data_IF_614391735108
#
_entry.id   IF_614391735108
#
_cell.length_a   1.000
_cell.length_b   1.000
_cell.length_c   1.000
_cell.angle_alpha   90.00
_cell.angle_beta   90.00
_cell.angle_gamma   90.00
#
_symmetry.space_group_name_H-M   'P 1'
#
loop_
_entity.id
_entity.type
_entity.pdbx_description
1 polymer ?
#
# COMPACT_ATOMS: atom_id res chain seq x y z
N UNK A 1 -23.87 25.98 -6.44
CA UNK A 1 -22.83 26.49 -4.88
C UNK A 1 -22.77 25.52 -4.71
N UNK A 2 -21.64 24.64 -4.32
CA UNK A 2 -21.62 23.64 -3.45
C UNK A 2 -20.03 23.02 -4.13
N UNK A 3 -19.05 23.42 -3.81
CA UNK A 3 -18.14 23.15 -2.56
C UNK A 3 -17.25 22.06 -2.57
N UNK A 4 -15.93 21.41 -2.48
CA UNK A 4 -15.58 20.78 -2.79
C UNK A 4 -15.05 19.74 -1.27
N UNK A 5 -14.67 18.75 -1.57
CA UNK A 5 -13.88 17.68 -1.00
C UNK A 5 -13.87 16.55 -1.10
N UNK A 6 -13.18 15.72 -1.67
CA UNK A 6 -12.11 14.21 -0.97
C UNK A 6 -12.07 13.79 -2.60
N UNK A 7 -10.26 13.44 -2.43
CA UNK A 7 -9.54 13.00 -3.51
C UNK A 7 -9.05 14.06 -4.77
N UNK A 8 -8.43 14.82 -3.76
CA UNK A 8 -7.47 15.99 -4.76
C UNK A 8 -6.32 15.42 -5.55
N UNK A 9 -6.97 15.23 -6.73
CA UNK A 9 -6.04 15.04 -8.31
C UNK A 9 -5.34 16.81 -8.07
N UNK A 10 -4.27 16.64 -8.26
CA UNK A 10 -3.17 18.17 -8.55
C UNK A 10 -2.67 18.06 -9.83
N UNK A 11 -4.01 18.12 -10.64
CA UNK A 11 -4.02 18.89 -11.49
C UNK A 11 -5.31 19.08 -12.21
N UNK A 12 -6.27 19.61 -12.32
CA UNK A 12 -7.30 20.36 -12.92
C UNK A 12 -7.46 19.05 -14.89
N UNK A 13 -7.91 18.22 -14.17
CA UNK A 13 -8.97 17.66 -15.43
C UNK A 13 -9.43 16.27 -15.02
N UNK A 14 -11.05 16.43 -14.94
CA UNK A 14 -11.98 15.21 -14.23
C UNK A 14 -11.58 14.12 -15.20
N UNK A 15 -11.30 12.85 -14.86
CA UNK A 15 -11.11 11.56 -15.45
C UNK A 15 -12.83 10.78 -14.91
N UNK A 16 -13.18 10.90 -16.28
CA UNK A 16 -14.64 10.03 -16.19
C UNK A 16 -14.40 8.87 -16.23
N UNK A 17 -15.13 7.72 -15.78
CA UNK A 17 -15.21 6.17 -15.91
C UNK A 17 -16.46 5.86 -16.62
N UNK A 18 -16.52 5.44 -17.97
CA UNK A 18 -17.93 5.10 -18.87
C UNK A 18 -18.21 3.09 -18.89
N UNK A 19 -18.85 3.09 -18.84
CA UNK A 19 -19.75 1.99 -19.44
C UNK A 19 -20.21 1.85 -20.77
N UNK A 20 -19.78 1.06 -21.77
CA UNK A 20 -20.07 1.15 -23.00
C UNK A 20 -21.47 1.46 -23.66
N UNK A 21 -21.63 2.52 -24.26
CA UNK A 21 -22.49 2.88 -24.87
C UNK A 21 -22.87 4.12 -25.53
N UNK A 22 -23.45 4.69 -26.71
CA UNK A 22 -23.62 6.61 -27.30
C UNK A 22 -21.99 6.79 -27.84
N UNK A 23 -22.36 6.93 -29.18
CA UNK A 23 -21.77 7.72 -30.21
C UNK A 23 -22.51 9.00 -30.14
N UNK A 24 -21.41 9.96 -30.26
CA UNK A 24 -22.57 11.05 -30.54
C UNK A 24 -21.95 11.82 -31.82
N UNK A 25 -22.51 11.76 -32.82
CA UNK A 25 -22.25 12.81 -34.22
C UNK A 25 -22.42 13.86 -34.42
N UNK A 26 -21.50 14.36 -34.91
CA UNK A 26 -21.72 16.36 -35.10
C UNK A 26 -20.68 16.59 -35.34
N UNK A 27 -21.12 17.11 -36.86
CA UNK A 27 -19.52 17.48 -37.85
C UNK A 27 -19.09 18.79 -38.12
N UNK A 28 -17.93 18.61 -38.87
CA UNK A 28 -17.17 19.96 -39.03
C UNK A 28 -15.56 20.41 -38.41
N UNK A 29 -14.69 20.09 -39.25
CA UNK A 29 -13.57 20.61 -38.69
C UNK A 29 -13.01 19.94 -37.78
N UNK A 30 -13.25 18.89 -36.99
CA UNK A 30 -12.77 18.56 -35.41
C UNK A 30 -11.47 18.55 -34.99
N UNK A 31 -10.84 19.16 -34.04
CA UNK A 31 -9.62 18.62 -33.19
C UNK A 31 -9.52 17.65 -32.52
N UNK A 32 -8.99 16.61 -33.20
CA UNK A 32 -8.69 15.40 -32.54
C UNK A 32 -7.56 15.50 -31.84
N UNK A 33 -7.79 14.32 -30.84
CA UNK A 33 -7.24 14.89 -29.35
C UNK A 33 -6.05 12.93 -29.50
N UNK A 34 -4.81 12.84 -29.33
CA UNK A 34 -3.95 12.03 -28.74
C UNK A 34 -3.30 12.29 -27.96
N UNK A 35 -3.24 10.50 -27.18
CA UNK A 35 -2.72 10.55 -25.60
C UNK A 35 -1.76 9.44 -25.99
N UNK A 36 -0.61 10.35 -25.45
CA UNK A 36 0.72 9.36 -24.91
C UNK A 36 1.25 9.45 -23.90
N UNK A 37 2.36 9.05 -23.83
CA UNK A 37 3.20 8.42 -22.49
C UNK A 37 3.06 7.68 -22.13
N UNK A 38 3.89 7.40 -20.89
CA UNK A 38 4.30 5.84 -20.10
C UNK A 38 2.59 5.60 -19.31
N UNK A 39 2.13 4.34 -19.83
CA UNK A 39 0.65 3.96 -19.33
C UNK A 39 -0.39 3.64 -20.46
N UNK A 40 -0.16 4.17 -21.77
CA UNK A 40 -0.27 4.09 -22.91
C UNK A 40 0.36 3.50 -24.11
N UNK A 41 -0.10 2.09 -24.91
CA UNK A 41 0.75 1.30 -25.74
C UNK A 41 -0.25 1.24 -27.14
N UNK A 42 -0.40 1.63 -27.96
CA UNK A 42 -0.66 2.04 -29.00
C UNK A 42 -0.71 0.24 -29.95
N UNK A 43 0.25 -0.48 -29.99
CA UNK A 43 0.37 -1.76 -30.65
C UNK A 43 0.11 -2.77 -29.49
N UNK A 44 -0.46 -2.47 -28.43
CA UNK A 44 -1.00 -3.32 -27.74
C UNK A 44 -2.24 -2.99 -26.49
N UNK A 45 -3.09 -2.15 -27.26
CA UNK A 45 -4.40 -1.50 -26.30
C UNK A 45 -4.66 -2.18 -25.49
N UNK A 46 -5.13 -3.64 -25.07
CA UNK A 46 -4.96 -4.20 -23.63
C UNK A 46 -3.88 -3.74 -22.72
N UNK A 47 -2.64 -3.89 -22.57
CA UNK A 47 -1.78 -3.50 -21.47
C UNK A 47 -1.96 -2.11 -21.44
N UNK A 48 -3.09 -1.25 -22.18
CA UNK A 48 -2.71 0.42 -21.68
C UNK A 48 -3.58 0.51 -20.33
N UNK A 49 -3.26 1.73 -19.45
CA UNK A 49 -3.94 1.94 -18.41
C UNK A 49 -4.94 3.01 -18.56
N UNK A 50 -4.46 3.95 -19.61
CA UNK A 50 -4.86 5.42 -19.96
C UNK A 50 -5.45 5.43 -21.54
N UNK A 51 -6.71 6.12 -21.70
CA UNK A 51 -7.48 6.24 -23.29
C UNK A 51 -8.05 7.07 -22.88
N UNK A 52 -8.21 8.32 -24.27
CA UNK A 52 -8.59 9.78 -24.59
C UNK A 52 -9.77 9.58 -25.60
N UNK A 53 -11.08 10.17 -25.55
CA UNK A 53 -11.37 9.98 -26.22
C UNK A 53 -11.63 10.92 -27.54
N UNK A 54 -10.85 10.44 -28.77
CA UNK A 54 -10.62 11.50 -29.25
C UNK A 54 -10.85 12.85 -29.86
N UNK A 55 -12.03 12.62 -29.70
CA UNK A 55 -13.18 13.84 -30.54
C UNK A 55 -13.36 14.73 -29.23
N UNK A 56 -14.05 14.25 -27.89
CA UNK A 56 -14.26 15.28 -26.65
C UNK A 56 -12.81 15.42 -25.86
N UNK A 57 -11.90 14.94 -26.09
CA UNK A 57 -10.46 14.62 -25.46
C UNK A 57 -10.95 14.19 -23.86
N UNK A 58 -12.35 13.58 -23.47
CA UNK A 58 -12.41 13.19 -22.22
C UNK A 58 -10.93 11.84 -21.90
N UNK A 59 -10.17 12.14 -20.94
CA UNK A 59 -9.25 10.92 -20.20
C UNK A 59 -9.90 9.98 -19.70
N UNK A 60 -9.83 8.88 -20.04
CA UNK A 60 -10.32 7.65 -18.78
C UNK A 60 -9.51 6.94 -18.52
N UNK A 61 -9.38 6.14 -17.03
CA UNK A 61 -8.38 5.06 -16.35
C UNK A 61 -9.73 3.98 -17.10
N UNK A 62 -8.78 3.00 -18.02
CA UNK A 62 -9.30 1.66 -18.40
C UNK A 62 -8.49 1.01 -18.17
N UNK A 63 -7.38 0.33 -17.34
CA UNK A 63 -6.93 -0.46 -16.13
C UNK A 63 -6.51 -0.25 -15.24
N UNK A 64 -6.96 -1.04 -13.75
CA UNK A 64 -6.41 -0.65 -12.33
C UNK A 64 -4.81 -0.56 -12.51
N UNK A 65 -4.47 0.77 -11.95
CA UNK A 65 -3.75 1.37 -11.68
C UNK A 65 -2.60 0.11 -10.10
N UNK A 66 -1.51 -0.09 -10.67
CA UNK A 66 -0.61 -0.77 -9.08
C UNK A 66 0.59 0.09 -9.09
N UNK A 67 0.69 0.33 -7.70
CA UNK A 67 1.62 1.50 -7.60
C UNK A 67 3.07 0.76 -7.13
N UNK A 68 2.51 -0.54 -6.67
CA UNK A 68 4.37 -0.87 -6.31
C UNK A 68 4.84 -1.80 -6.83
N UNK A 69 6.24 -1.74 -6.62
CA UNK A 69 7.34 -2.94 -7.48
C UNK A 69 7.11 -4.18 -7.36
N UNK A 70 7.58 -5.31 -8.47
CA UNK A 70 8.10 -4.83 -9.44
C UNK A 70 7.33 -4.11 -10.04
N UNK A 71 5.39 -4.85 -10.28
CA UNK A 71 4.89 -4.20 -12.16
C UNK A 71 4.17 -3.21 -11.74
N UNK A 72 4.13 -2.26 -10.94
CA UNK A 72 3.73 -0.95 -10.40
C UNK A 72 4.51 -0.06 -10.97
N UNK A 73 4.06 1.28 -10.43
CA UNK A 73 3.97 2.80 -10.78
C UNK A 73 3.62 3.85 -10.06
N UNK A 74 4.75 4.51 -9.37
CA UNK A 74 4.00 5.95 -8.48
C UNK A 74 3.35 7.12 -9.48
N UNK A 75 4.05 6.74 -10.47
CA UNK A 75 3.40 7.74 -11.49
C UNK A 75 3.21 7.56 -12.90
N UNK A 76 2.62 8.41 -13.30
CA UNK A 76 2.45 8.35 -14.69
C UNK A 76 2.37 9.57 -15.64
N UNK A 77 3.24 9.89 -17.11
CA UNK A 77 3.46 11.48 -17.22
C UNK A 77 2.25 10.93 -18.69
N UNK A 78 1.78 11.74 -18.77
CA UNK A 78 0.64 11.37 -20.45
C UNK A 78 0.94 12.94 -21.02
N UNK A 79 0.98 12.96 -22.24
CA UNK A 79 0.89 13.71 -22.99
C UNK A 79 -0.76 13.97 -24.02
N UNK A 80 -0.58 14.81 -23.76
CA UNK A 80 -2.09 15.00 -24.90
C UNK A 80 -1.82 15.94 -26.23
N UNK A 81 -1.85 15.80 -27.34
CA UNK A 81 -2.01 16.55 -27.97
C UNK A 81 -2.97 16.90 -29.19
N UNK A 82 -3.54 18.32 -29.64
CA UNK A 82 -4.32 18.36 -29.96
C UNK A 82 -4.26 18.56 -31.45
N UNK A 83 -4.88 18.40 -32.51
CA UNK A 83 -4.72 18.37 -33.94
C UNK A 83 -5.73 18.31 -34.56
N UNK A 84 -5.49 19.73 -35.65
CA UNK A 84 -6.42 19.49 -36.62
C UNK A 84 -6.44 18.57 -37.93
N UNK A 85 -7.72 17.91 -38.38
CA UNK A 85 -8.38 16.77 -39.34
C UNK A 85 -7.56 17.45 -40.54
N UNK A 86 -7.20 18.73 -40.57
CA UNK A 86 -6.71 19.36 -41.94
C UNK A 86 -5.39 19.66 -42.48
N UNK A 87 -4.79 19.42 -41.01
CA UNK A 87 -2.99 20.05 -40.87
C UNK A 87 -2.34 19.17 -40.10
N UNK A 88 -0.68 19.62 -40.40
CA UNK A 88 0.32 18.60 -40.14
C UNK A 88 0.51 19.57 -39.14
N UNK A 89 -0.27 20.73 -38.37
CA UNK A 89 0.30 22.08 -37.36
C UNK A 89 -0.40 21.33 -36.12
N UNK A 90 0.34 20.89 -35.21
CA UNK A 90 0.14 20.38 -34.14
C UNK A 90 -0.14 22.02 -33.29
N UNK A 91 -1.26 21.97 -32.63
CA UNK A 91 -1.44 23.32 -32.09
C UNK A 91 -1.66 23.50 -30.79
N UNK A 92 -1.64 22.64 -30.26
CA UNK A 92 -1.08 22.35 -28.89
C UNK A 92 -1.18 20.94 -28.00
N UNK A 93 -0.20 20.82 -26.93
CA UNK A 93 0.32 19.59 -26.29
C UNK A 93 0.57 20.31 -24.97
N UNK A 94 -0.37 19.37 -24.49
CA UNK A 94 -0.30 19.23 -22.45
C UNK A 94 0.39 18.17 -22.18
N UNK A 95 0.88 18.49 -20.91
CA UNK A 95 1.22 17.38 -19.65
C UNK A 95 0.54 17.02 -19.16
N UNK A 96 -0.11 15.67 -18.56
CA UNK A 96 -0.34 15.48 -17.16
C UNK A 96 0.27 14.75 -16.40
N UNK A 97 0.46 14.60 -14.84
CA UNK A 97 1.50 14.08 -14.39
C UNK A 97 -0.18 13.09 -13.09
N UNK A 98 -0.21 11.92 -13.24
CA UNK A 98 -0.69 11.38 -12.63
C UNK A 98 -0.16 10.78 -11.44
N UNK A 99 -0.55 11.09 -10.24
CA UNK A 99 0.08 10.25 -8.81
C UNK A 99 -0.82 9.28 -8.74
N UNK A 100 -0.16 8.13 -8.44
CA UNK A 100 -0.34 6.68 -7.72
C UNK A 100 -0.97 6.90 -6.24
N UNK A 101 -2.11 7.25 -5.60
CA UNK A 101 -1.90 6.86 -4.28
C UNK A 101 -1.56 5.73 -3.52
N UNK A 102 -0.77 5.32 -2.42
CA UNK A 102 -0.63 4.11 -1.93
C UNK A 102 -1.75 4.24 -0.95
N UNK A 103 -1.92 2.38 -1.11
CA UNK A 103 -2.60 1.88 -0.18
C UNK A 103 -1.85 0.56 0.79
N UNK A 104 -2.44 0.30 1.85
CA UNK A 104 -2.25 -0.71 2.35
C UNK A 104 -2.51 -1.76 2.09
N UNK A 105 -1.51 -2.42 0.87
CA UNK A 105 -2.14 -3.92 0.53
C UNK A 105 -0.97 -4.72 0.58
N UNK A 106 0.44 -4.28 1.00
CA UNK A 106 1.67 -5.06 1.65
C UNK A 106 1.25 -5.49 2.91
N UNK A 107 1.51 -6.83 3.49
CA UNK A 107 1.68 -7.39 5.02
C UNK A 107 3.17 -7.03 5.07
N UNK A 108 3.80 -7.41 6.35
CA UNK A 108 5.05 -7.72 6.66
C UNK A 108 5.49 -8.88 6.67
N UNK A 109 6.82 -9.08 6.29
CA UNK A 109 7.67 -10.41 6.32
C UNK A 109 8.57 -10.30 7.49
N UNK A 110 8.74 -11.20 7.63
CA UNK A 110 10.23 -11.61 8.23
C UNK A 110 10.82 -12.12 7.54
N UNK A 111 12.36 -11.72 7.81
CA UNK A 111 13.29 -12.74 6.70
C UNK A 111 13.51 -13.65 7.01
N UNK A 112 13.30 -14.53 8.20
CA UNK A 112 13.50 -15.80 8.33
C UNK A 112 11.92 -16.65 8.90
N UNK A 113 11.74 -17.84 8.89
CA UNK A 113 10.56 -18.44 9.08
C UNK A 113 11.00 -18.72 10.75
N UNK A 114 12.06 -19.31 11.23
CA UNK A 114 11.62 -18.78 12.66
C UNK A 114 13.55 -18.41 13.13
N UNK A 115 13.44 -18.03 14.03
CA UNK A 115 14.81 -17.55 14.81
C UNK A 115 15.62 -18.31 16.02
N UNK A 116 16.83 -17.84 15.72
CA UNK A 116 17.24 -19.07 16.99
C UNK A 116 18.01 -18.24 17.86
N UNK A 117 18.02 -18.24 19.31
CA UNK A 117 19.16 -17.47 20.17
C UNK A 117 18.92 -18.49 21.29
N UNK A 118 20.25 -17.92 21.65
CA UNK A 118 20.52 -18.49 23.09
C UNK A 118 21.12 -17.45 24.22
N UNK A 119 20.41 -17.81 25.78
CA UNK A 119 20.62 -16.87 26.73
C UNK A 119 20.98 -17.79 27.49
N UNK A 120 22.24 -17.07 28.37
CA UNK A 120 22.58 -17.54 29.75
C UNK A 120 21.53 -17.59 30.82
N UNK A 121 21.19 -18.48 31.76
CA UNK A 121 20.39 -18.50 32.94
C UNK A 121 21.00 -17.72 33.95
N UNK A 122 20.46 -17.65 34.68
CA UNK A 122 21.00 -17.03 36.57
C UNK A 122 21.17 -15.32 35.27
N UNK A 123 20.33 -14.78 34.61
CA UNK A 123 20.59 -13.59 34.33
C UNK A 123 19.70 -12.33 34.64
N UNK A 124 20.24 -11.26 34.77
CA UNK A 124 19.40 -10.53 35.66
C UNK A 124 17.93 -10.21 34.56
N UNK A 125 16.84 -9.55 34.69
CA UNK A 125 15.62 -8.81 33.44
C UNK A 125 16.81 -8.26 32.97
N UNK A 126 16.18 -7.62 31.61
CA UNK A 126 16.18 -6.28 30.68
C UNK A 126 17.57 -6.78 29.79
N UNK A 127 18.29 -8.24 30.07
CA UNK A 127 19.41 -8.77 28.75
C UNK A 127 18.78 -8.92 27.43
N UNK A 128 19.25 -8.28 26.80
CA UNK A 128 19.30 -8.27 25.12
C UNK A 128 19.48 -9.94 24.53
N UNK A 129 18.56 -10.49 23.96
CA UNK A 129 18.59 -11.65 23.37
C UNK A 129 18.75 -11.74 21.98
N UNK A 130 17.83 -11.41 21.05
CA UNK A 130 17.85 -11.34 19.65
C UNK A 130 16.96 -9.80 19.37
N UNK A 131 17.79 -9.12 18.11
CA UNK A 131 16.61 -8.43 17.37
C UNK A 131 16.44 -8.84 16.04
N UNK A 132 14.99 -8.44 16.30
CA UNK A 132 14.00 -9.29 15.09
C UNK A 132 13.95 -8.05 13.71
N UNK A 133 14.02 -8.45 12.65
CA UNK A 133 13.26 -7.21 11.37
C UNK A 133 12.49 -7.88 10.56
N UNK A 134 11.37 -7.35 10.46
CA UNK A 134 10.15 -7.40 9.54
C UNK A 134 10.36 -6.63 8.22
N UNK A 135 9.98 -6.48 7.15
CA UNK A 135 10.16 -5.64 6.47
C UNK A 135 8.29 -5.40 5.65
N UNK A 136 8.25 -4.64 5.18
CA UNK A 136 6.99 -4.16 4.56
C UNK A 136 7.40 -3.21 3.57
N UNK A 137 6.78 -3.46 2.00
CA UNK A 137 7.05 -2.62 0.96
C UNK A 137 6.18 -1.74 0.96
N UNK A 138 5.21 -1.18 1.42
CA UNK A 138 4.13 -0.04 1.90
C UNK A 138 5.24 0.88 2.17
N UNK A 139 5.57 1.92 1.41
CA UNK A 139 6.30 3.18 1.66
C UNK A 139 5.63 3.92 3.02
N UNK A 140 4.97 3.58 3.54
CA UNK A 140 4.43 4.59 4.87
C UNK A 140 3.98 3.65 6.18
N UNK A 141 4.03 2.32 5.54
CA UNK A 141 4.24 1.71 6.72
C UNK A 141 5.23 1.42 7.86
N UNK A 142 4.53 1.80 9.31
CA UNK A 142 5.78 1.82 10.79
C UNK A 142 4.99 0.32 11.23
N UNK A 143 6.08 -0.54 11.38
CA UNK A 143 6.22 -2.04 11.82
C UNK A 143 6.23 -1.63 13.00
N UNK A 144 4.97 -2.43 14.06
CA UNK A 144 4.83 -2.51 15.64
C UNK A 144 5.40 -3.98 15.48
N UNK A 145 6.21 -4.41 16.82
CA UNK A 145 6.66 -5.69 17.05
C UNK A 145 5.63 -5.91 18.89
N UNK A 146 5.21 -7.23 18.28
CA UNK A 146 4.41 -7.78 20.16
C UNK A 146 4.43 -9.11 20.04
N UNK A 147 4.97 -9.66 21.27
CA UNK A 147 4.86 -11.09 21.64
C UNK A 147 3.18 -12.07 21.90
N UNK A 148 2.81 -12.68 20.91
CA UNK A 148 1.39 -13.11 20.99
C UNK A 148 1.57 -14.36 21.69
N UNK A 149 2.59 -15.30 21.78
CA UNK A 149 2.97 -16.26 22.46
C UNK A 149 3.94 -16.27 23.32
N UNK A 150 3.83 -15.92 24.75
CA UNK A 150 4.58 -15.87 25.77
C UNK A 150 4.50 -16.66 26.75
N UNK A 151 5.55 -17.31 27.66
CA UNK A 151 5.32 -18.21 29.05
C UNK A 151 4.99 -17.10 29.94
N UNK A 152 4.78 -17.41 31.11
CA UNK A 152 4.74 -16.28 32.47
C UNK A 152 6.02 -17.59 33.78
N UNK A 153 5.91 -17.06 34.43
CA UNK A 153 6.50 -17.29 35.52
C UNK A 153 5.44 -17.82 36.88
N UNK A 154 6.16 -18.18 37.90
CA UNK A 154 4.97 -18.73 39.02
C UNK A 154 4.64 -17.62 39.41
N UNK A 155 5.02 -16.01 39.60
CA UNK A 155 4.10 -15.30 39.99
C UNK A 155 3.00 -14.61 39.07
N UNK A 156 3.39 -14.89 37.60
CA UNK A 156 2.41 -14.62 36.66
C UNK A 156 3.22 -13.16 36.01
N UNK A 157 4.19 -13.35 35.85
CA UNK A 157 4.67 -12.49 34.89
C UNK A 157 5.50 -13.09 33.78
N UNK A 158 5.48 -11.99 33.02
CA UNK A 158 5.77 -12.17 31.51
C UNK A 158 7.51 -13.05 31.23
N UNK A 159 7.94 -14.07 30.35
CA UNK A 159 9.82 -13.92 30.88
C UNK A 159 10.22 -13.76 29.75
N UNK A 160 9.73 -13.19 28.89
CA UNK A 160 10.51 -12.64 27.97
C UNK A 160 9.84 -10.83 28.01
N UNK A 161 10.52 -9.90 27.25
CA UNK A 161 10.03 -8.50 26.70
C UNK A 161 9.88 -8.52 25.43
N UNK A 162 9.55 -7.63 24.37
CA UNK A 162 9.90 -7.22 23.41
C UNK A 162 9.65 -5.67 23.17
N UNK A 163 10.84 -5.09 22.74
CA UNK A 163 10.26 -3.10 22.19
C UNK A 163 10.14 -3.34 21.12
N UNK A 164 8.96 -2.48 21.24
CA UNK A 164 7.71 -2.28 19.97
C UNK A 164 8.00 -1.98 18.33
N UNK A 165 9.58 -1.16 18.72
CA UNK A 165 9.76 -0.35 17.17
C UNK A 165 11.29 -1.20 16.89
N UNK A 166 12.16 -1.60 17.97
CA UNK A 166 13.30 -2.12 17.20
C UNK A 166 13.02 -3.45 16.91
N UNK A 167 11.56 -4.66 17.87
CA UNK A 167 12.46 -5.82 17.55
C UNK A 167 13.03 -6.43 18.45
N UNK A 168 13.51 -5.19 19.35
CA UNK A 168 14.49 -6.17 20.47
C UNK A 168 14.13 -7.17 21.49
N UNK A 169 14.59 -8.36 21.80
CA UNK A 169 13.56 -9.16 22.74
C UNK A 169 14.43 -9.64 23.69
N UNK A 170 14.44 -9.18 24.65
CA UNK A 170 15.45 -9.45 25.88
C UNK A 170 14.38 -9.87 27.22
N UNK A 171 15.26 -10.42 27.99
CA UNK A 171 14.66 -11.02 29.37
C UNK A 171 13.71 -10.33 30.11
N UNK A 172 12.15 -10.45 30.47
CA UNK A 172 11.99 -9.47 31.24
C UNK A 172 11.37 -9.85 32.97
N UNK A 173 12.04 -11.30 33.27
CA UNK A 173 12.59 -11.70 34.82
C UNK A 173 13.77 -12.46 34.88
N UNK A 174 14.26 -12.30 35.63
CA UNK A 174 15.58 -12.69 36.44
C UNK A 174 15.31 -14.26 36.23
N UNK A 175 16.74 -14.82 36.28
CA UNK A 175 16.78 -15.96 36.79
C UNK A 175 16.41 -17.11 35.77
N UNK A 176 16.04 -17.00 34.54
CA UNK A 176 16.32 -18.34 33.82
C UNK A 176 16.87 -19.59 34.57
N UNK A 177 16.03 -20.69 34.13
CA UNK A 177 16.84 -21.94 34.78
C UNK A 177 16.64 -22.96 34.30
N UNK A 178 17.75 -23.73 33.32
CA UNK A 178 17.67 -24.50 32.43
C UNK A 178 17.19 -25.56 32.86
N UNK A 179 17.46 -26.10 34.09
CA UNK A 179 16.78 -27.00 34.67
C UNK A 179 15.40 -27.40 34.46
N UNK A 180 14.94 -26.57 35.03
CA UNK A 180 12.89 -26.07 34.87
C UNK A 180 12.93 -25.53 33.28
N UNK A 181 13.82 -25.24 32.20
CA UNK A 181 13.00 -25.08 31.10
C UNK A 181 14.42 -24.85 30.43
N UNK A 182 14.68 -25.98 29.65
CA UNK A 182 15.41 -25.99 28.21
C UNK A 182 15.89 -25.25 27.24
N UNK A 183 14.42 -24.82 27.24
CA UNK A 183 14.34 -23.90 25.72
C UNK A 183 12.93 -23.44 25.57
N UNK A 184 12.83 -22.52 25.31
CA UNK A 184 11.45 -21.30 25.06
C UNK A 184 11.02 -20.80 23.64
N UNK A 185 9.84 -21.40 23.44
CA UNK A 185 9.24 -21.09 21.53
C UNK A 185 8.60 -19.75 22.34
N UNK A 186 8.59 -18.38 21.78
CA UNK A 186 7.74 -17.71 21.74
C UNK A 186 7.57 -17.02 20.04
N UNK A 187 6.22 -16.51 19.83
CA UNK A 187 5.49 -15.95 18.68
C UNK A 187 5.31 -15.06 19.07
N UNK A 188 6.53 -14.54 17.56
CA UNK A 188 6.43 -12.64 17.58
C UNK A 188 5.48 -12.47 16.54
N UNK A 189 4.59 -11.25 16.58
CA UNK A 189 4.38 -10.65 15.32
C UNK A 189 4.44 -9.48 15.05
N UNK A 190 4.66 -9.17 13.59
CA UNK A 190 4.57 -7.57 13.13
C UNK A 190 3.96 -7.23 12.54
N UNK A 191 3.29 -5.95 13.19
CA UNK A 191 2.01 -5.48 12.09
C UNK A 191 2.14 -3.76 11.89
N UNK A 192 1.95 -3.91 10.77
CA UNK A 192 1.46 -2.17 10.04
C UNK A 192 0.94 -1.89 11.11
N UNK A 193 1.12 0.12 11.14
CA UNK A 193 0.19 0.56 11.11
C UNK A 193 0.08 1.39 9.95
N UNK A 194 -0.76 1.32 8.90
CA UNK A 194 -1.56 2.18 7.97
C UNK A 194 -1.92 3.33 8.74
N UNK A 195 -0.96 4.05 8.22
CA UNK A 195 -1.03 6.06 8.82
C UNK A 195 -2.64 6.98 7.89
N UNK A 196 -2.92 5.92 6.74
CA UNK A 196 -4.17 6.50 6.04
C UNK A 196 -5.61 6.60 7.23
N UNK A 197 -5.54 6.33 8.52
CA UNK A 197 -6.34 6.48 9.42
C UNK A 197 -6.07 7.78 9.92
N UNK A 198 -5.29 9.15 9.73
CA UNK A 198 -5.77 10.21 10.08
C UNK A 198 -6.89 11.07 9.62
N UNK A 199 -7.42 11.49 9.76
CA UNK A 199 -9.36 12.03 10.19
C UNK A 199 -10.03 11.72 8.76
N UNK A 200 -10.64 10.87 9.14
CA UNK A 200 -12.42 10.76 8.32
C UNK A 200 -13.24 10.54 9.72
N UNK A 201 -13.94 11.10 9.98
CA UNK A 201 -15.01 11.38 10.78
C UNK A 201 -16.03 10.24 10.47
N UNK A 202 -16.25 9.09 11.04
CA UNK A 202 -17.81 8.03 10.69
C UNK A 202 -18.82 8.89 10.08
N UNK A 203 -18.89 9.23 9.16
CA UNK A 203 -20.28 9.65 8.81
C UNK A 203 -20.81 8.57 7.75
N UNK A 204 -22.15 7.65 8.78
CA UNK A 204 -23.26 6.80 7.39
C UNK A 204 -23.59 7.50 6.76
N UNK A 205 -22.94 7.17 5.67
CA UNK A 205 -24.28 7.82 4.33
C UNK A 205 -24.52 6.44 3.33
N UNK A 206 -25.61 6.19 2.79
CA UNK A 206 -26.93 5.45 1.90
C UNK A 206 -26.10 5.41 0.52
N UNK A 207 -26.75 4.03 0.51
CA UNK A 207 -26.24 3.87 -1.13
C UNK A 207 -26.41 4.45 -2.15
N UNK A 208 -25.77 5.06 -2.78
CA UNK A 208 -25.55 5.33 -4.10
C UNK A 208 -24.46 5.31 -5.55
N UNK A 209 -24.04 4.70 -6.40
CA UNK A 209 -23.30 5.01 -7.80
C UNK A 209 -21.79 5.53 -7.16
N UNK A 210 -21.19 4.84 -6.04
CA UNK A 210 -19.47 5.10 -5.86
C UNK A 210 -19.39 3.38 -6.14
N UNK A 211 -19.54 2.94 -7.55
CA UNK A 211 -18.95 1.62 -7.71
C UNK A 211 -18.41 1.54 -9.30
N UNK A 212 -17.29 1.52 -9.56
CA UNK A 212 -16.04 0.73 -9.42
C UNK A 212 -14.36 1.21 -9.67
N UNK A 213 -14.41 1.30 -8.27
CA UNK A 213 -12.74 1.09 -7.93
C UNK A 213 -12.48 -0.55 -7.55
N UNK A 214 -11.45 -0.69 -7.75
CA UNK A 214 -11.33 -2.01 -7.89
C UNK A 214 -11.57 -2.85 -6.01
N UNK A 215 -12.00 -4.08 -6.59
CA UNK A 215 -12.44 -5.32 -5.39
C UNK A 215 -11.04 -5.42 -4.67
N UNK A 216 -10.00 -4.70 -4.22
CA UNK A 216 -9.48 -4.80 -3.09
C UNK A 216 -9.47 -3.93 -1.93
N UNK A 217 -10.04 -4.02 -0.93
CA UNK A 217 -10.28 -3.76 0.32
C UNK A 217 -8.65 -3.73 0.85
N UNK A 218 -8.41 -2.34 1.09
CA UNK A 218 -7.49 -1.93 1.96
C UNK A 218 -7.63 -2.79 3.53
N UNK A 219 -6.58 -3.32 3.62
CA UNK A 219 -6.47 -4.14 5.27
C UNK A 219 -5.84 -2.80 6.01
N UNK A 220 -6.94 -2.53 7.59
CA UNK A 220 -6.27 -1.67 8.11
C UNK A 220 -5.32 -2.73 9.37
N UNK A 221 -3.88 -2.34 9.47
CA UNK A 221 -3.19 -2.96 9.83
C UNK A 221 -2.79 -4.72 9.64
N UNK A 222 -1.74 -4.87 8.89
CA UNK A 222 -1.88 -6.21 8.49
C UNK A 222 -0.66 -6.48 9.53
N UNK A 223 -0.51 -7.92 9.54
CA UNK A 223 0.24 -8.11 10.43
C UNK A 223 1.15 -9.85 9.42
N UNK A 224 2.28 -10.17 10.35
CA UNK A 224 3.05 -11.42 10.30
C UNK A 224 3.29 -12.10 11.44
N UNK A 225 3.57 -13.45 11.26
CA UNK A 225 4.12 -13.70 12.75
C UNK A 225 5.23 -14.77 12.48
N UNK A 226 6.08 -14.85 13.28
CA UNK A 226 7.41 -16.03 13.18
C UNK A 226 7.28 -16.51 14.28
N UNK A 227 8.29 -17.41 14.56
CA UNK A 227 8.56 -18.24 15.87
C UNK A 227 10.11 -18.27 16.36
N UNK A 228 10.26 -17.80 17.66
CA UNK A 228 11.80 -17.88 17.89
C UNK A 228 11.98 -19.08 19.38
N UNK A 229 12.82 -19.62 18.76
CA UNK A 229 13.04 -20.81 19.75
C UNK A 229 14.50 -20.23 20.52
N UNK A 230 14.61 -19.99 21.87
CA UNK A 230 15.81 -19.18 23.02
C UNK A 230 16.18 -20.57 23.83
N UNK A 231 17.29 -20.98 23.61
CA UNK A 231 17.90 -22.38 24.62
C UNK A 231 18.75 -21.57 25.91
#
# INVERSE_FOLDING_TARGET
>A
MINDSNGTISTSTTINQRKSGQNIDGGGGGLMFILSGNGVDYEHPEKSKFAINTFTGELFLISPLNRDPPDGREQYRLQIQAEDEHSEKINGSITILIRVRDINDNQPYFEQNEYRAQVKENLAAGIDIIRLTAIDLDPDSILRYSIEVNRVNSDGDLIFDIDELSGLISTAVCCLDRESIAQYTIKICATDRSINGGDHHQQQQSPSIQSIVQQQQSMINQSSCTNVKIK
#
